data_IF_821452803652
#
_entry.id   IF_821452803652
#
_cell.length_a   1.000
_cell.length_b   1.000
_cell.length_c   1.000
_cell.angle_alpha   90.00
_cell.angle_beta   90.00
_cell.angle_gamma   90.00
#
_symmetry.space_group_name_H-M   'P 1'
#
loop_
_entity.id
_entity.type
_entity.pdbx_description
1 polymer ?
#
# COMPACT_ATOMS: atom_id res chain seq x y z
N UNK A 1 -6.97 7.53 40.51
CA UNK A 1 -7.94 6.13 40.98
C UNK A 1 -7.36 5.22 39.75
N UNK A 2 -6.94 3.95 39.84
CA UNK A 2 -6.95 3.09 38.80
C UNK A 2 -7.98 2.50 38.72
N UNK A 3 -8.58 1.38 38.61
CA UNK A 3 -9.08 0.53 38.35
C UNK A 3 -9.19 0.27 36.26
N UNK A 4 -7.66 -0.13 36.42
CA UNK A 4 -7.95 -0.97 35.16
C UNK A 4 -9.09 -2.55 35.65
N UNK A 5 -10.63 -2.45 35.06
CA UNK A 5 -10.92 -3.77 34.84
C UNK A 5 -10.27 -4.60 33.80
N UNK A 6 -9.81 -5.40 34.79
CA UNK A 6 -9.80 -7.13 34.03
C UNK A 6 -10.65 -7.51 33.42
N UNK A 7 -10.72 -7.32 32.21
CA UNK A 7 -11.99 -8.40 31.51
C UNK A 7 -11.77 -9.93 31.85
N UNK A 8 -12.52 -10.12 32.95
CA UNK A 8 -12.73 -11.70 34.00
C UNK A 8 -13.78 -12.39 32.50
N UNK A 9 -13.49 -12.90 30.95
CA UNK A 9 -13.79 -14.35 30.75
C UNK A 9 -13.24 -14.70 29.79
N UNK A 10 -11.72 -13.89 29.46
CA UNK A 10 -10.57 -14.60 28.17
C UNK A 10 -9.42 -15.52 28.79
N UNK A 11 -9.16 -16.32 29.70
CA UNK A 11 -8.03 -16.99 30.20
C UNK A 11 -8.47 -18.17 31.16
N UNK A 12 -8.97 -19.11 30.46
CA UNK A 12 -8.98 -20.64 30.59
C UNK A 12 -7.70 -21.45 30.28
N UNK A 13 -6.67 -20.90 30.90
CA UNK A 13 -5.58 -21.87 30.74
C UNK A 13 -4.73 -21.31 31.65
N UNK A 14 -4.46 -21.79 33.01
CA UNK A 14 -3.99 -21.11 34.00
C UNK A 14 -2.41 -20.97 34.37
N UNK A 15 -1.96 -19.99 34.87
CA UNK A 15 -1.07 -19.99 35.33
C UNK A 15 -0.91 -18.98 37.03
N UNK A 16 0.17 -19.60 37.64
CA UNK A 16 0.15 -18.88 39.21
C UNK A 16 0.35 -17.63 39.04
N UNK A 17 -0.37 -17.10 40.09
CA UNK A 17 0.08 -15.82 40.74
C UNK A 17 0.27 -15.77 42.33
N UNK A 18 1.75 -14.86 42.83
CA UNK A 18 1.99 -14.64 43.50
C UNK A 18 1.95 -13.45 44.04
N UNK A 19 1.41 -12.11 45.28
CA UNK A 19 0.60 -11.44 45.41
C UNK A 19 2.34 -10.56 45.60
N UNK A 20 1.98 -9.15 45.35
CA UNK A 20 2.23 -7.94 46.41
C UNK A 20 1.59 -6.47 45.49
N UNK A 21 0.33 -6.33 46.47
CA UNK A 21 0.12 -4.82 46.09
C UNK A 21 0.19 -3.68 45.42
N UNK A 22 -0.58 -3.36 44.63
CA UNK A 22 -1.33 -1.99 44.26
C UNK A 22 -1.07 -0.74 44.28
N UNK A 23 -1.68 0.07 43.41
CA UNK A 23 -1.37 1.29 43.53
C UNK A 23 -2.13 2.41 42.08
N UNK A 24 -3.47 2.92 41.78
CA UNK A 24 -4.23 4.01 41.06
C UNK A 24 -3.70 4.63 40.11
N UNK A 25 -4.54 5.17 38.81
CA UNK A 25 -4.39 6.04 37.96
C UNK A 25 -4.75 5.55 36.58
N UNK A 26 -5.94 5.47 36.35
CA UNK A 26 -6.89 5.05 34.82
C UNK A 26 -8.23 5.66 34.72
N UNK A 27 -8.81 5.59 33.47
CA UNK A 27 -9.73 5.81 32.64
C UNK A 27 -9.84 5.88 30.65
N UNK A 28 -10.00 4.68 30.46
CA UNK A 28 -9.81 4.24 29.15
C UNK A 28 -11.32 4.36 28.36
N UNK A 29 -12.03 4.45 27.69
CA UNK A 29 -13.33 4.18 26.59
C UNK A 29 -12.85 4.69 25.17
N UNK A 30 -13.52 4.19 24.26
CA UNK A 30 -14.09 2.57 24.44
C UNK A 30 -13.61 2.18 23.17
N UNK A 31 -13.92 0.76 23.36
CA UNK A 31 -13.99 -0.34 22.27
C UNK A 31 -14.83 -1.10 22.22
N UNK A 32 -15.91 -1.44 21.30
CA UNK A 32 -17.26 -2.22 21.22
C UNK A 32 -16.81 -3.65 21.33
N UNK A 33 -17.42 -4.68 21.67
CA UNK A 33 -17.33 -5.74 21.77
C UNK A 33 -18.81 -6.53 20.98
N UNK A 34 -18.33 -7.15 19.78
CA UNK A 34 -19.28 -7.81 18.69
C UNK A 34 -20.63 -8.28 19.44
N UNK A 35 -20.58 -8.87 20.39
CA UNK A 35 -22.01 -10.06 21.14
C UNK A 35 -22.64 -9.63 22.10
N UNK A 36 -23.11 -8.52 22.02
CA UNK A 36 -24.46 -8.51 23.16
C UNK A 36 -25.59 -7.41 22.37
N UNK A 37 -26.33 -7.82 21.79
CA UNK A 37 -27.64 -7.35 21.20
C UNK A 37 -29.11 -7.43 22.38
N UNK A 38 -28.79 -6.10 22.77
CA UNK A 38 -30.10 -5.40 23.66
C UNK A 38 -30.42 -4.11 23.13
N UNK A 39 -31.86 -4.44 22.54
CA UNK A 39 -32.38 -2.99 22.01
C UNK A 39 -33.29 -2.77 23.17
N UNK A 40 -33.59 -0.38 23.19
CA UNK A 40 -34.23 -0.08 24.10
C UNK A 40 -34.34 0.77 23.20
N UNK A 41 -35.94 1.33 22.73
CA UNK A 41 -36.14 2.20 21.85
C UNK A 41 -37.21 3.60 21.94
N UNK A 42 -36.76 4.55 21.18
CA UNK A 42 -37.79 5.33 20.51
C UNK A 42 -36.90 6.60 20.04
N UNK A 43 -37.50 7.10 18.81
CA UNK A 43 -39.09 7.57 18.59
C UNK A 43 -39.31 7.71 16.95
N UNK A 44 -40.96 7.86 16.82
CA UNK A 44 -41.19 7.96 15.55
C UNK A 44 -40.26 9.04 14.01
N UNK A 45 -41.06 8.64 13.09
CA UNK A 45 -41.95 8.37 12.42
C UNK A 45 -42.26 7.92 11.32
N UNK A 46 -43.55 7.21 10.79
CA UNK A 46 -44.41 7.17 9.18
C UNK A 46 -43.66 6.50 8.14
N UNK A 47 -43.51 5.65 7.74
CA UNK A 47 -44.95 4.43 7.81
C UNK A 47 -45.68 4.64 6.28
N UNK A 48 -45.58 3.71 5.67
CA UNK A 48 -46.77 3.16 4.42
C UNK A 48 -46.80 1.53 4.68
N UNK A 49 -47.75 0.67 4.31
CA UNK A 49 -47.81 -0.37 4.51
C UNK A 49 -48.18 -0.97 3.05
N UNK A 50 -48.10 -1.89 2.55
CA UNK A 50 -48.77 -3.28 1.81
C UNK A 50 -47.63 -4.40 1.28
N UNK A 51 -47.59 -5.17 2.25
CA UNK A 51 -48.23 -6.66 2.22
C UNK A 51 -47.93 -7.64 0.75
N UNK A 52 -47.16 -8.61 1.51
CA UNK A 52 -47.18 -9.63 1.13
C UNK A 52 -47.27 -10.66 -0.32
N UNK A 53 -46.20 -11.42 -1.40
CA UNK A 53 -47.09 -12.49 -2.22
C UNK A 53 -45.61 -13.81 -2.04
N UNK A 54 -46.09 -14.93 -2.04
CA UNK A 54 -45.35 -15.52 -1.79
C UNK A 54 -44.26 -16.23 -3.60
N UNK A 55 -43.29 -16.66 -3.51
CA UNK A 55 -42.83 -17.92 -4.89
C UNK A 55 -42.28 -17.54 -5.96
N UNK A 56 -41.45 -17.67 -6.43
CA UNK A 56 -41.27 -19.36 -6.92
C UNK A 56 -39.48 -19.15 -7.58
N UNK A 57 -39.19 -20.25 -7.70
CA UNK A 57 -37.60 -20.41 -7.61
C UNK A 57 -37.51 -21.22 -9.41
N UNK A 58 -36.81 -20.60 -10.23
CA UNK A 58 -36.96 -20.64 -11.58
C UNK A 58 -35.30 -21.90 -12.20
N UNK A 59 -35.64 -23.01 -12.11
CA UNK A 59 -34.63 -24.31 -12.31
C UNK A 59 -33.98 -23.48 -13.96
N UNK A 60 -32.68 -23.22 -14.44
CA UNK A 60 -31.90 -22.81 -15.71
C UNK A 60 -31.65 -24.71 -15.91
N UNK A 61 -32.30 -24.77 -17.15
CA UNK A 61 -31.58 -26.25 -17.58
C UNK A 61 -30.48 -26.21 -18.33
N UNK A 62 -29.33 -27.46 -17.98
CA UNK A 62 -28.15 -27.64 -18.87
C UNK A 62 -28.67 -27.97 -20.10
N UNK A 63 -28.30 -27.08 -21.01
CA UNK A 63 -27.83 -27.75 -22.76
C UNK A 63 -26.72 -28.19 -22.78
N UNK A 64 -26.57 -29.81 -23.03
CA UNK A 64 -25.85 -30.28 -23.74
C UNK A 64 -25.44 -29.96 -25.28
N UNK A 65 -24.45 -29.38 -25.58
CA UNK A 65 -23.78 -29.33 -27.05
C UNK A 65 -22.42 -30.80 -27.42
N UNK A 66 -22.47 -31.28 -28.20
CA UNK A 66 -21.20 -32.52 -28.60
C UNK A 66 -20.59 -31.91 -29.51
N UNK A 67 -19.63 -32.27 -29.44
CA UNK A 67 -17.98 -32.04 -29.97
C UNK A 67 -18.32 -32.18 -31.99
N UNK A 68 -18.36 -31.04 -32.73
CA UNK A 68 -17.71 -31.18 -34.22
C UNK A 68 -17.47 -29.80 -34.86
N UNK A 69 -16.42 -29.41 -35.46
CA UNK A 69 -16.01 -28.64 -36.34
C UNK A 69 -15.58 -27.61 -35.30
N UNK A 70 -14.22 -27.51 -35.55
CA UNK A 70 -13.29 -26.08 -35.90
C UNK A 70 -11.88 -26.03 -35.80
N UNK A 71 -11.01 -26.43 -36.66
CA UNK A 71 -9.86 -26.43 -36.73
C UNK A 71 -9.43 -24.70 -36.70
N UNK A 72 -8.11 -24.11 -36.61
CA UNK A 72 -6.98 -23.12 -36.79
C UNK A 72 -7.81 -21.88 -37.90
N UNK A 73 -7.82 -20.94 -36.79
CA UNK A 73 -7.40 -19.55 -37.54
C UNK A 73 -6.63 -18.78 -36.88
N UNK A 74 -5.78 -18.58 -36.88
CA UNK A 74 -4.52 -17.90 -35.68
C UNK A 74 -5.05 -16.24 -35.57
N UNK A 75 -5.78 -15.82 -34.89
CA UNK A 75 -6.06 -14.57 -34.20
C UNK A 75 -4.32 -14.22 -33.36
N UNK A 76 -3.26 -13.91 -34.14
CA UNK A 76 -2.23 -13.10 -33.08
C UNK A 76 -2.78 -12.42 -32.38
N UNK A 77 -2.65 -12.46 -30.74
CA UNK A 77 -2.92 -11.27 -30.27
C UNK A 77 -1.54 -10.93 -30.42
N UNK A 78 -0.94 -9.99 -30.58
CA UNK A 78 0.51 -9.24 -30.26
C UNK A 78 0.04 -8.55 -29.14
N UNK A 79 0.30 -8.99 -28.01
CA UNK A 79 1.26 -8.24 -27.01
C UNK A 79 2.62 -8.06 -27.39
N UNK A 80 2.73 -6.52 -27.93
CA UNK A 80 3.58 -5.86 -27.89
C UNK A 80 3.97 -5.82 -26.64
N UNK A 81 4.21 -6.11 -25.65
CA UNK A 81 4.80 -5.30 -24.34
C UNK A 81 5.84 -4.49 -25.18
N UNK A 82 5.66 -3.16 -24.43
CA UNK A 82 6.76 -2.12 -24.97
C UNK A 82 8.13 -2.40 -24.46
N UNK A 83 9.05 -2.04 -25.02
CA UNK A 83 10.29 -2.41 -24.63
C UNK A 83 10.92 -1.76 -23.22
N UNK A 84 11.37 -2.60 -22.53
CA UNK A 84 11.60 -2.43 -21.22
C UNK A 84 12.25 -0.75 -21.38
N UNK A 85 11.67 0.17 -21.04
CA UNK A 85 12.25 1.90 -20.77
C UNK A 85 13.07 1.59 -19.85
N UNK A 86 14.35 2.38 -19.89
CA UNK A 86 15.50 2.84 -18.54
C UNK A 86 15.46 4.24 -18.55
N UNK A 87 15.10 4.54 -17.09
CA UNK A 87 15.34 5.98 -16.79
C UNK A 87 16.67 6.39 -16.16
N UNK A 88 16.93 7.27 -16.40
CA UNK A 88 17.94 8.07 -16.25
C UNK A 88 17.88 9.44 -15.36
N UNK A 89 18.65 9.25 -14.04
CA UNK A 89 18.55 10.71 -13.65
C UNK A 89 19.62 11.47 -12.71
N UNK A 90 20.03 12.43 -13.19
CA UNK A 90 21.18 13.00 -12.97
C UNK A 90 21.48 13.35 -11.55
N UNK A 91 20.71 12.70 -10.60
CA UNK A 91 20.63 13.18 -8.98
C UNK A 91 19.16 12.42 -8.33
N UNK A 92 18.71 11.54 -7.38
CA UNK A 92 18.08 11.26 -6.40
C UNK A 92 18.00 11.51 -5.19
N UNK A 93 17.05 11.09 -4.43
CA UNK A 93 16.70 11.00 -2.88
C UNK A 93 15.83 10.03 -2.57
N UNK A 94 15.62 9.32 -1.10
CA UNK A 94 14.64 8.51 -0.90
C UNK A 94 13.55 9.69 -0.17
N UNK A 95 12.37 9.45 0.29
CA UNK A 95 11.76 9.94 0.91
C UNK A 95 11.19 8.67 1.88
N UNK A 96 11.35 8.77 3.24
CA UNK A 96 10.68 7.81 3.92
C UNK A 96 9.92 8.45 4.70
N UNK A 97 8.68 7.59 4.66
CA UNK A 97 7.31 8.10 5.19
C UNK A 97 6.74 6.65 5.98
N UNK A 98 5.38 7.03 6.84
CA UNK A 98 4.70 5.44 7.53
C UNK A 98 3.37 5.21 6.65
N UNK A 99 3.26 4.12 6.69
CA UNK A 99 1.40 3.74 6.37
C UNK A 99 1.14 3.06 7.36
N UNK A 100 -0.20 2.61 7.11
CA UNK A 100 -0.66 1.09 8.35
C UNK A 100 -0.52 -0.60 6.96
N UNK A 101 0.04 -1.25 8.20
CA UNK A 101 0.37 -2.22 6.96
C UNK A 101 -1.56 -3.35 6.74
N UNK A 102 -1.14 -2.99 5.92
CA UNK A 102 -2.75 -3.55 4.69
C UNK A 102 -3.54 -5.15 5.53
N UNK A 103 -2.37 -5.84 6.10
CA UNK A 103 -2.74 -7.32 6.37
C UNK A 103 -2.98 -7.63 7.76
N UNK A 104 -1.96 -6.69 8.84
CA UNK A 104 -1.77 -6.77 10.37
C UNK A 104 -2.27 -5.53 10.85
N UNK A 105 -2.77 -4.19 10.45
CA UNK A 105 -2.72 -3.01 10.83
C UNK A 105 -1.45 -2.34 11.49
N UNK A 106 -0.47 -2.74 11.79
CA UNK A 106 0.88 -2.16 12.46
C UNK A 106 1.56 -1.34 11.35
N UNK A 107 1.80 -0.45 11.98
CA UNK A 107 2.78 0.78 11.47
C UNK A 107 3.94 0.69 10.76
N UNK A 108 4.15 0.49 9.29
CA UNK A 108 4.64 0.57 8.95
C UNK A 108 5.46 1.06 8.00
N UNK A 109 6.62 1.53 8.49
CA UNK A 109 7.77 2.14 7.25
C UNK A 109 7.88 1.98 5.97
N UNK A 110 7.97 3.32 4.84
CA UNK A 110 8.13 3.44 3.42
C UNK A 110 8.88 4.28 2.98
N UNK A 111 9.05 3.80 1.89
CA UNK A 111 10.53 4.65 0.84
C UNK A 111 9.95 4.68 -0.21
N UNK A 112 9.98 6.07 -0.63
CA UNK A 112 10.02 6.54 -2.37
C UNK A 112 11.35 6.63 -2.74
N UNK A 113 11.56 6.06 -3.84
CA UNK A 113 12.85 6.97 -4.61
C UNK A 113 12.18 8.08 -5.68
N UNK A 114 13.23 9.29 -4.92
CA UNK A 114 12.32 10.98 -5.50
C UNK A 114 13.70 11.12 -6.65
N UNK A 115 13.45 11.68 -7.67
CA UNK A 115 14.11 12.22 -8.49
C UNK A 115 14.24 13.89 -8.89
N UNK A 116 14.86 14.47 -9.21
CA UNK A 116 14.30 16.11 -9.40
C UNK A 116 14.03 16.10 -11.23
N UNK A 117 14.76 15.54 -11.44
CA UNK A 117 14.84 15.38 -13.54
C UNK A 117 14.76 13.52 -13.82
N UNK A 118 14.27 13.64 -15.11
CA UNK A 118 14.63 12.40 -15.77
C UNK A 118 14.73 12.71 -17.16
N UNK A 119 15.20 11.32 -17.70
CA UNK A 119 15.16 11.19 -19.16
C UNK A 119 15.13 9.54 -18.88
N UNK A 120 13.62 9.14 -19.93
CA UNK A 120 13.32 7.88 -19.98
C UNK A 120 13.98 7.81 -21.60
N UNK A 121 14.43 6.78 -21.50
CA UNK A 121 15.32 5.92 -22.92
C UNK A 121 14.54 4.48 -23.16
N UNK A 122 14.34 4.22 -24.83
CA UNK A 122 14.65 2.90 -24.81
C UNK A 122 15.41 2.49 -26.04
N UNK A 123 15.00 1.62 -26.79
CA UNK A 123 15.78 0.75 -28.02
C UNK A 123 16.13 1.62 -29.05
N UNK A 124 15.27 2.66 -29.19
CA UNK A 124 15.59 4.04 -30.34
C UNK A 124 16.10 5.12 -29.83
N UNK A 125 15.50 5.49 -28.58
CA UNK A 125 16.52 6.42 -27.94
C UNK A 125 15.89 7.48 -26.72
N UNK A 126 16.22 8.65 -26.40
CA UNK A 126 15.76 9.62 -26.27
C UNK A 126 13.67 9.65 -26.32
N UNK A 127 12.62 9.13 -25.33
CA UNK A 127 12.00 8.79 -25.41
C UNK A 127 10.59 9.90 -24.63
N UNK A 128 11.01 10.08 -23.45
CA UNK A 128 10.59 11.53 -22.33
C UNK A 128 11.93 12.43 -21.96
N UNK A 129 11.67 13.16 -21.37
CA UNK A 129 11.96 14.24 -20.34
C UNK A 129 11.08 14.63 -19.52
N UNK A 130 11.69 14.52 -17.81
CA UNK A 130 10.71 15.07 -16.71
C UNK A 130 11.52 15.43 -15.98
N UNK A 131 10.29 16.74 -14.97
CA UNK A 131 10.96 17.37 -14.03
C UNK A 131 10.67 16.63 -12.74
N UNK A 132 10.41 16.89 -11.57
CA UNK A 132 10.41 15.98 -10.09
C UNK A 132 9.54 15.14 -10.08
N UNK A 133 9.77 13.66 -9.77
CA UNK A 133 8.88 12.56 -9.91
C UNK A 133 9.51 11.63 -8.93
N UNK A 134 8.38 10.89 -8.64
CA UNK A 134 8.83 9.32 -7.77
C UNK A 134 8.54 8.34 -8.64
N UNK A 135 9.89 7.02 -8.38
CA UNK A 135 10.14 6.12 -8.72
C UNK A 135 8.46 5.02 -8.44
N UNK A 136 8.06 4.23 -9.42
CA UNK A 136 7.40 3.34 -9.12
C UNK A 136 7.46 1.77 -10.06
N UNK A 137 6.77 0.55 -9.38
CA UNK A 137 6.99 -0.56 -10.28
C UNK A 137 8.54 -0.61 -10.59
N UNK A 138 9.67 -0.50 -9.93
CA UNK A 138 10.83 -0.56 -9.82
C UNK A 138 11.19 -1.79 -10.42
N UNK A 139 11.44 -2.04 -11.98
CA UNK A 139 11.80 -3.81 -11.52
C UNK A 139 13.68 -3.84 -11.86
N UNK A 140 14.38 -2.86 -12.22
CA UNK A 140 15.74 -2.59 -11.80
C UNK A 140 16.36 -1.07 -11.53
N UNK A 141 17.05 -1.09 -10.72
CA UNK A 141 17.29 -0.27 -10.48
C UNK A 141 19.84 -0.58 -10.42
N UNK A 142 20.50 0.43 -10.75
CA UNK A 142 21.73 0.61 -10.51
C UNK A 142 22.24 -0.17 -8.85
N UNK A 143 23.37 -0.87 -9.67
CA UNK A 143 24.20 -1.66 -7.82
C UNK A 143 24.43 -0.14 -6.30
N UNK A 144 24.96 0.61 -6.96
CA UNK A 144 25.06 1.44 -6.18
C UNK A 144 23.82 2.27 -5.49
N UNK A 145 22.91 2.44 -6.50
CA UNK A 145 21.63 2.95 -6.18
C UNK A 145 20.59 1.83 -4.96
N UNK A 146 20.76 0.79 -5.61
CA UNK A 146 20.29 -0.99 -4.60
C UNK A 146 21.06 -1.07 -3.20
N UNK A 147 22.29 -0.66 -2.58
CA UNK A 147 23.16 -0.45 -1.96
C UNK A 147 23.00 0.82 -1.23
N UNK A 148 22.54 1.53 -1.66
CA UNK A 148 22.45 3.03 -0.53
C UNK A 148 21.08 2.85 -0.30
N UNK A 149 19.33 1.81 -0.95
CA UNK A 149 18.31 1.91 -0.82
C UNK A 149 17.98 1.03 0.22
N UNK A 150 19.10 -0.19 0.19
CA UNK A 150 19.22 -1.21 1.40
C UNK A 150 19.87 -1.12 2.58
N UNK A 151 20.84 0.24 2.77
CA UNK A 151 21.56 0.63 3.89
C UNK A 151 19.82 1.74 4.89
N UNK A 152 19.38 2.38 3.66
CA UNK A 152 18.40 3.17 4.19
C UNK A 152 16.99 2.18 4.62
N UNK A 153 16.54 1.32 3.62
CA UNK A 153 15.28 1.15 3.76
C UNK A 153 15.14 -0.35 3.79
N UNK A 154 15.41 -1.25 4.47
CA UNK A 154 15.96 -2.80 4.29
C UNK A 154 15.05 -3.72 4.16
N UNK A 155 13.39 -2.73 4.12
CA UNK A 155 12.35 -3.81 4.13
C UNK A 155 11.73 -3.30 2.66
N UNK A 156 11.95 -2.40 2.03
CA UNK A 156 12.12 -2.15 0.59
C UNK A 156 12.73 -3.31 -0.16
N UNK A 157 12.29 -3.91 -1.16
CA UNK A 157 13.10 -5.11 -1.39
C UNK A 157 12.48 -5.55 -2.55
N UNK A 158 13.32 -5.94 -3.98
CA UNK A 158 12.54 -6.91 -4.94
C UNK A 158 11.99 -8.10 -4.13
N UNK A 159 10.78 -8.13 -4.58
CA UNK A 159 10.14 -9.27 -4.46
C UNK A 159 8.62 -9.43 -5.81
N UNK A 160 8.70 -11.09 -6.13
CA UNK A 160 7.44 -11.19 -7.06
C UNK A 160 6.14 -11.29 -6.64
N UNK A 161 5.49 -10.37 -7.26
CA UNK A 161 3.75 -10.35 -6.49
C UNK A 161 2.88 -10.88 -7.10
N UNK A 162 2.12 -11.96 -6.74
CA UNK A 162 1.40 -12.83 -7.27
C UNK A 162 0.34 -12.13 -8.18
N UNK A 163 0.19 -11.29 -7.88
CA UNK A 163 -1.19 -10.58 -8.89
C UNK A 163 -0.93 -9.97 -10.26
N UNK A 164 0.59 -9.57 -10.64
CA UNK A 164 0.60 -9.05 -11.79
C UNK A 164 2.19 -10.05 -12.17
N UNK A 165 2.80 -10.88 -10.95
CA UNK A 165 3.41 -12.07 -11.55
C UNK A 165 5.19 -11.14 -11.62
N UNK A 166 4.99 -9.91 -12.13
CA UNK A 166 6.42 -8.89 -11.95
C UNK A 166 6.98 -8.84 -10.29
N UNK A 167 8.55 -9.13 -10.68
CA UNK A 167 8.97 -8.70 -9.66
C UNK A 167 10.01 -7.51 -9.49
N UNK A 168 9.50 -6.28 -8.75
CA UNK A 168 9.77 -5.03 -8.27
C UNK A 168 10.20 -4.93 -7.35
N UNK A 169 10.34 -3.66 -6.58
CA UNK A 169 11.03 -3.33 -5.34
C UNK A 169 9.80 -3.16 -4.67
N UNK A 170 9.70 -3.71 -3.85
CA UNK A 170 8.32 -3.67 -2.87
C UNK A 170 8.64 -3.70 -1.73
N UNK A 171 7.82 -2.86 -0.85
CA UNK A 171 7.73 -2.45 0.38
C UNK A 171 7.14 -3.77 1.11
N UNK A 172 7.78 -4.21 2.55
CA UNK A 172 7.30 -5.30 3.16
C UNK A 172 6.81 -5.13 4.15
N UNK A 173 5.72 -5.22 5.67
CA UNK A 173 5.92 -4.63 6.85
C UNK A 173 7.26 -5.39 7.41
N UNK A 174 7.10 -4.66 8.21
CA UNK A 174 8.37 -5.20 9.26
C UNK A 174 7.89 -5.93 10.61
N UNK A 175 6.12 -6.12 10.59
CA UNK A 175 6.06 -6.63 11.46
C UNK A 175 5.46 -7.90 11.07
N UNK A 176 4.74 -8.06 10.09
CA UNK A 176 4.34 -9.09 9.41
C UNK A 176 4.97 -9.73 8.17
N UNK A 177 5.97 -9.14 7.65
CA UNK A 177 6.41 -9.44 6.43
C UNK A 177 5.59 -9.12 5.36
N UNK A 178 4.31 -8.70 5.08
CA UNK A 178 3.28 -9.08 4.01
C UNK A 178 3.73 -7.64 3.24
N UNK A 179 4.04 -7.92 1.74
CA UNK A 179 4.29 -7.18 0.73
C UNK A 179 3.16 -6.36 0.76
N UNK A 180 3.52 -5.14 0.75
CA UNK A 180 2.31 -3.89 0.82
C UNK A 180 2.52 -3.38 -0.54
N UNK A 181 2.69 -3.35 -1.42
CA UNK A 181 2.76 -3.12 -2.87
C UNK A 181 3.11 -1.45 -3.28
N UNK A 182 3.01 -1.03 -4.38
CA UNK A 182 3.04 0.28 -4.62
C UNK A 182 1.90 1.07 -5.21
N UNK A 183 0.53 -0.27 -5.84
CA UNK A 183 -0.86 0.53 -5.83
C UNK A 183 -1.02 0.88 -4.26
N UNK A 184 -1.12 0.64 -3.05
CA UNK A 184 -1.03 0.87 -2.07
C UNK A 184 -0.39 2.09 -1.24
N UNK A 185 0.77 2.06 -1.55
CA UNK A 185 1.47 2.97 -0.81
C UNK A 185 1.92 4.09 -1.57
N UNK A 186 1.29 4.36 -2.74
CA UNK A 186 0.97 5.79 -3.22
C UNK A 186 -0.42 5.86 -4.00
N UNK A 187 -1.61 5.44 -3.24
CA UNK A 187 -3.01 5.65 -3.26
C UNK A 187 -2.75 7.11 -2.63
N UNK A 188 -4.11 7.41 -2.86
CA UNK A 188 -4.37 8.76 -2.09
C UNK A 188 -4.54 9.15 -0.67
N UNK A 189 -4.56 8.11 -0.40
CA UNK A 189 -4.16 8.06 1.56
C UNK A 189 -3.11 7.19 1.67
N UNK A 190 -2.15 6.97 1.25
CA UNK A 190 -0.62 6.60 0.94
C UNK A 190 0.16 7.92 1.29
N UNK A 191 1.49 7.76 1.98
CA UNK A 191 2.44 8.68 2.70
C UNK A 191 3.12 9.41 1.24
N UNK A 192 2.96 9.47 0.21
CA UNK A 192 3.23 9.86 -1.32
C UNK A 192 2.02 10.68 -1.95
N UNK A 193 1.42 11.00 -1.43
CA UNK A 193 -0.10 12.12 -2.21
C UNK A 193 0.38 13.15 -1.00
N UNK A 194 1.15 13.65 -0.83
CA UNK A 194 0.62 14.99 0.08
C UNK A 194 -0.27 16.26 -0.21
N UNK A 195 -0.87 16.87 0.15
CA UNK A 195 -2.19 17.25 -0.09
C UNK A 195 -1.44 19.17 0.59
N UNK A 196 -0.20 19.74 1.61
CA UNK A 196 -0.08 20.48 1.69
C UNK A 196 1.73 20.32 1.64
N UNK A 197 2.26 21.28 2.29
CA UNK A 197 3.91 21.48 2.10
C UNK A 197 4.26 21.35 3.67
N UNK A 198 2.77 21.01 4.51
CA UNK A 198 2.74 20.62 6.34
C UNK A 198 2.45 19.15 6.14
N UNK A 199 1.95 18.33 5.20
CA UNK A 199 2.15 16.98 4.86
C UNK A 199 3.61 16.54 4.38
N UNK A 200 3.91 17.31 3.16
CA UNK A 200 5.46 16.89 2.56
C UNK A 200 6.66 16.97 3.57
N UNK A 201 7.18 17.31 4.42
CA UNK A 201 7.51 17.91 5.66
C UNK A 201 7.39 17.29 6.62
N UNK A 202 6.22 16.17 6.65
CA UNK A 202 6.54 14.84 7.40
C UNK A 202 7.26 12.96 6.46
N UNK A 203 7.67 13.85 5.59
CA UNK A 203 8.43 12.98 5.03
C UNK A 203 10.00 13.55 5.52
N UNK A 204 10.80 12.24 5.83
CA UNK A 204 12.26 12.32 5.91
C UNK A 204 12.82 12.21 4.66
N UNK A 205 13.82 12.96 3.57
CA UNK A 205 14.37 13.11 2.85
C UNK A 205 16.34 12.74 3.33
N UNK A 206 16.58 12.13 2.74
CA UNK A 206 17.76 11.36 2.36
C UNK A 206 18.29 11.60 1.26
N UNK A 207 19.86 12.40 0.66
CA UNK A 207 20.03 12.41 -0.66
C UNK A 207 20.91 11.18 -0.80
N UNK A 208 20.50 11.22 -2.30
CA UNK A 208 21.11 9.93 -2.89
C UNK A 208 22.06 10.18 -2.97
N UNK A 209 23.31 9.30 -3.73
CA UNK A 209 24.97 9.58 -4.12
C UNK A 209 24.93 9.20 -5.65
N UNK A 210 25.55 10.07 -6.04
CA UNK A 210 25.40 10.47 -7.61
C UNK A 210 24.14 10.28 -8.32
N UNK A 211 24.21 10.10 -9.76
CA UNK A 211 23.14 9.77 -10.33
C UNK A 211 22.51 8.24 -10.43
N UNK A 212 21.45 8.28 -10.80
CA UNK A 212 20.34 7.12 -10.35
C UNK A 212 19.97 6.40 -12.03
N UNK A 213 20.11 4.93 -12.39
CA UNK A 213 19.54 4.24 -13.48
C UNK A 213 18.65 3.58 -13.51
N UNK A 214 17.41 3.24 -13.90
CA UNK A 214 16.03 2.73 -13.70
C UNK A 214 15.53 1.88 -14.43
N UNK A 215 14.71 0.88 -13.95
CA UNK A 215 13.66 0.14 -15.25
C UNK A 215 12.57 0.68 -14.25
N UNK A 216 11.72 1.47 -14.16
CA UNK A 216 10.76 2.01 -13.60
C UNK A 216 9.65 2.64 -14.23
N UNK A 217 8.64 2.93 -13.45
CA UNK A 217 7.17 4.03 -14.30
C UNK A 217 7.80 5.17 -12.94
N UNK A 218 7.72 6.25 -13.98
CA UNK A 218 7.57 7.40 -13.10
C UNK A 218 6.39 8.38 -12.79
N UNK A 219 6.26 8.59 -11.74
CA UNK A 219 5.03 9.54 -11.30
C UNK A 219 5.41 10.48 -10.95
N UNK A 220 4.65 12.01 -11.65
CA UNK A 220 4.95 13.30 -11.63
C UNK A 220 3.86 13.75 -10.63
N UNK A 221 3.86 15.21 -9.90
CA UNK A 221 3.31 15.68 -9.18
C UNK A 221 3.60 17.42 -8.86
N UNK A 222 3.38 18.10 -8.50
CA UNK A 222 3.94 19.34 -8.97
C UNK A 222 4.02 19.82 -7.10
N UNK A 223 3.98 18.98 -6.24
CA UNK A 223 4.53 19.09 -5.00
C UNK A 223 6.21 18.46 -5.04
N UNK A 224 6.53 17.79 -5.87
CA UNK A 224 7.90 17.30 -6.25
C UNK A 224 9.23 18.06 -6.23
N UNK A 225 8.66 19.04 -7.03
CA UNK A 225 9.86 20.26 -7.10
C UNK A 225 10.18 21.20 -5.73
N UNK A 226 9.04 20.50 -4.63
CA UNK A 226 9.46 21.64 -3.24
C UNK A 226 10.13 20.28 -2.38
N UNK A 227 10.71 19.03 -2.78
CA UNK A 227 11.09 18.13 -2.03
C UNK A 227 12.55 18.75 -1.04
N UNK A 228 13.49 19.08 -1.99
CA UNK A 228 14.29 20.01 -1.60
C UNK A 228 14.16 20.95 -0.60
N UNK A 229 13.10 21.81 -0.23
CA UNK A 229 12.78 22.56 0.37
C UNK A 229 12.02 22.61 1.23
N UNK A 230 11.34 21.73 1.40
CA UNK A 230 10.03 21.36 2.62
C UNK A 230 10.50 19.98 3.35
N UNK A 231 11.34 19.44 2.61
CA UNK A 231 11.48 18.38 3.93
C UNK A 231 13.23 18.54 4.47
N UNK A 232 13.60 19.80 3.96
CA UNK A 232 14.93 20.51 4.90
C UNK A 232 14.16 21.10 6.16
N UNK A 233 13.13 21.43 6.35
CA UNK A 233 12.57 22.01 7.39
C UNK A 233 11.72 21.76 8.57
N UNK A 234 12.01 20.32 8.36
CA UNK A 234 11.66 19.44 9.56
C UNK A 234 12.65 19.05 10.95
#
# INVERSE_FOLDING_TARGET
>A
MVLCVTCQNCCTRGFSATHERLRTTTWCSGWECPSCSAKTNTSKWRGWVHSGARSETPMIQRRLVSPADTQAGQNGFMTHAAPPSTLQAPAYGLLLGHTECHFCHAPTPTAAIWVPSFEEHDDEGLVDQGEGAVLRYIERLDEDTVAFVAGHAPWLRFATTRTSGQTYLAHHCTTCGALQGDHFVFSPDGPYWPQSDVELARLTFVQGLGPLTAQASAGQSTWMDRVPLACAQA
#
